data_IF_972437284502
#
_entry.id   IF_972437284502
#
_cell.length_a   1.000
_cell.length_b   1.000
_cell.length_c   1.000
_cell.angle_alpha   90.00
_cell.angle_beta   90.00
_cell.angle_gamma   90.00
#
_symmetry.space_group_name_H-M   'P 1'
#
loop_
_entity.id
_entity.type
_entity.pdbx_description
1 polymer ?
#
# COMPACT_ATOMS: atom_id res chain seq x y z
N UNK A 1 -31.67 -29.57 -21.20
CA UNK A 1 -32.25 -30.15 -19.47
C UNK A 1 -31.73 -31.47 -18.78
N UNK A 2 -31.21 -31.27 -18.03
CA UNK A 2 -30.22 -32.03 -17.02
C UNK A 2 -31.53 -32.97 -17.01
N UNK A 3 -31.95 -34.45 -17.08
CA UNK A 3 -32.92 -34.91 -16.82
C UNK A 3 -32.64 -35.36 -15.33
N UNK A 4 -33.11 -35.24 -14.59
CA UNK A 4 -33.36 -35.41 -13.19
C UNK A 4 -33.47 -36.90 -13.06
N UNK A 5 -33.89 -37.59 -13.84
CA UNK A 5 -33.83 -38.93 -13.22
C UNK A 5 -32.32 -39.12 -13.55
N UNK A 6 -31.21 -38.67 -14.36
CA UNK A 6 -29.81 -39.21 -14.37
C UNK A 6 -29.13 -39.02 -13.22
N UNK A 7 -29.34 -37.69 -12.49
CA UNK A 7 -28.80 -36.87 -11.66
C UNK A 7 -29.52 -38.04 -10.20
N UNK A 8 -30.24 -38.11 -10.39
CA UNK A 8 -30.48 -39.26 -9.31
C UNK A 8 -30.18 -40.75 -9.07
N UNK A 9 -29.50 -41.35 -10.19
CA UNK A 9 -29.38 -42.24 -10.55
C UNK A 9 -27.93 -42.79 -10.54
N UNK A 10 -27.45 -41.15 -10.01
CA UNK A 10 -25.82 -40.67 -10.24
C UNK A 10 -25.50 -40.59 -8.65
N UNK A 11 -26.69 -39.84 -7.71
CA UNK A 11 -26.47 -39.69 -6.84
C UNK A 11 -26.84 -41.02 -5.43
N UNK A 12 -27.64 -42.03 -5.95
CA UNK A 12 -27.78 -43.42 -5.17
C UNK A 12 -26.56 -44.01 -5.75
N UNK A 13 -25.32 -44.39 -6.83
CA UNK A 13 -24.53 -44.82 -6.86
C UNK A 13 -23.46 -44.72 -6.30
N UNK A 14 -23.37 -43.38 -6.18
CA UNK A 14 -21.66 -42.69 -6.07
C UNK A 14 -21.86 -41.95 -4.43
N UNK A 15 -23.16 -42.08 -3.79
CA UNK A 15 -23.86 -41.36 -2.49
C UNK A 15 -22.85 -41.67 -1.86
N UNK A 16 -21.87 -42.41 -1.44
CA UNK A 16 -20.82 -42.11 -0.61
C UNK A 16 -19.10 -40.92 -0.70
N UNK A 17 -18.79 -41.65 -1.95
CA UNK A 17 -17.98 -40.49 -2.72
C UNK A 17 -18.50 -38.81 -2.92
N UNK A 18 -19.50 -38.97 -3.24
CA UNK A 18 -20.36 -37.43 -2.90
C UNK A 18 -20.50 -36.76 -1.69
N UNK A 19 -21.01 -37.83 -0.63
CA UNK A 19 -20.80 -37.57 0.80
C UNK A 19 -19.11 -37.07 1.71
N UNK A 20 -18.29 -37.76 1.02
CA UNK A 20 -16.89 -37.80 1.09
C UNK A 20 -15.95 -36.34 0.52
N UNK A 21 -16.66 -36.39 -0.84
CA UNK A 21 -16.58 -34.50 -1.46
C UNK A 21 -16.97 -33.65 -0.97
N UNK A 22 -18.28 -33.73 -0.63
CA UNK A 22 -19.48 -32.81 0.19
C UNK A 22 -18.62 -32.20 1.53
N UNK A 23 -18.36 -33.40 2.06
CA UNK A 23 -17.50 -33.31 3.87
C UNK A 23 -16.56 -32.83 3.25
N UNK A 24 -15.45 -32.90 2.34
CA UNK A 24 -14.03 -32.33 2.14
C UNK A 24 -14.53 -31.01 1.96
N UNK A 25 -15.23 -30.47 1.07
CA UNK A 25 -15.02 -29.22 0.42
C UNK A 25 -15.72 -28.32 1.99
N UNK A 26 -16.70 -28.89 2.54
CA UNK A 26 -17.05 -28.14 4.04
C UNK A 26 -16.16 -28.01 4.62
N UNK A 27 -15.04 -28.64 5.32
CA UNK A 27 -14.16 -28.74 6.00
C UNK A 27 -12.74 -27.55 5.18
N UNK A 28 -12.78 -27.40 4.14
CA UNK A 28 -11.96 -26.45 3.34
C UNK A 28 -12.94 -25.16 3.47
N UNK A 29 -13.93 -24.73 3.27
CA UNK A 29 -14.72 -23.88 4.07
C UNK A 29 -14.59 -23.35 5.01
N UNK A 30 -14.88 -24.29 6.29
CA UNK A 30 -14.54 -23.92 8.03
C UNK A 30 -13.14 -23.68 8.17
N UNK A 31 -11.79 -24.14 7.12
CA UNK A 31 -10.63 -24.01 7.35
C UNK A 31 -10.42 -22.47 6.81
N UNK A 32 -10.84 -22.19 5.65
CA UNK A 32 -10.63 -21.02 4.96
C UNK A 32 -11.60 -19.52 5.70
N UNK A 33 -12.45 -19.92 6.72
CA UNK A 33 -13.18 -19.00 7.42
C UNK A 33 -12.24 -18.34 8.87
N UNK A 34 -11.74 -19.86 9.37
CA UNK A 34 -10.95 -19.63 10.50
C UNK A 34 -10.09 -18.61 10.31
N UNK A 35 -8.95 -19.35 9.23
CA UNK A 35 -8.00 -18.75 8.98
C UNK A 35 -8.29 -16.90 8.60
N UNK A 36 -9.22 -16.25 7.88
CA UNK A 36 -9.62 -15.42 7.71
C UNK A 36 -9.89 -14.01 8.85
N UNK A 37 -10.79 -15.13 10.01
CA UNK A 37 -11.47 -14.63 11.09
C UNK A 37 -9.68 -14.29 12.19
N UNK A 38 -9.31 -15.33 11.82
CA UNK A 38 -7.94 -14.92 12.77
C UNK A 38 -6.90 -13.85 12.17
N UNK A 39 -6.96 -13.64 10.65
CA UNK A 39 -6.28 -13.01 10.08
C UNK A 39 -7.13 -11.12 10.77
N UNK A 40 -8.33 -11.16 10.82
CA UNK A 40 -9.05 -9.86 10.85
C UNK A 40 -8.64 -9.70 12.13
N UNK A 41 -8.58 -10.70 13.12
CA UNK A 41 -8.81 -10.48 14.69
C UNK A 41 -7.63 -10.00 14.95
N UNK A 42 -6.09 -10.62 14.25
CA UNK A 42 -4.73 -9.89 14.58
C UNK A 42 -4.93 -8.59 13.57
N UNK A 43 -5.26 -7.90 12.61
CA UNK A 43 -5.53 -6.57 12.26
C UNK A 43 -5.98 -5.98 13.41
N UNK A 44 -6.67 -6.13 13.43
CA UNK A 44 -7.71 -5.43 14.92
C UNK A 44 -7.17 -4.98 15.77
N UNK A 45 -6.42 -5.91 16.24
CA UNK A 45 -5.84 -5.80 17.69
C UNK A 45 -4.67 -5.08 17.28
N UNK A 46 -3.63 -4.96 16.26
CA UNK A 46 -2.97 -4.46 15.73
C UNK A 46 -2.98 -2.94 15.48
N UNK A 47 -4.08 -2.71 15.12
CA UNK A 47 -4.53 -1.07 14.81
C UNK A 47 -5.02 -0.77 16.29
N UNK A 48 -6.06 -1.63 17.14
CA UNK A 48 -5.96 -0.82 18.16
C UNK A 48 -4.89 -0.54 19.49
N UNK A 49 -3.72 -1.49 19.31
CA UNK A 49 -2.19 -1.30 19.81
C UNK A 49 -1.40 0.16 19.11
N UNK A 50 -1.60 0.28 18.08
CA UNK A 50 -1.35 1.53 17.51
C UNK A 50 -2.12 2.65 17.84
N UNK A 51 -3.01 2.84 17.99
CA UNK A 51 -4.34 3.47 18.74
C UNK A 51 -4.20 4.13 19.42
N UNK A 52 -3.64 2.75 20.56
CA UNK A 52 -3.33 3.00 22.12
C UNK A 52 -1.57 3.99 22.16
N UNK A 53 -0.79 3.37 21.40
CA UNK A 53 -0.13 4.47 21.59
C UNK A 53 0.56 5.47 21.01
N UNK A 54 -0.81 6.00 19.97
CA UNK A 54 -0.64 7.36 19.44
C UNK A 54 -1.35 8.55 20.32
N UNK A 55 -2.66 7.65 21.40
CA UNK A 55 -2.82 8.39 22.24
C UNK A 55 -1.96 8.30 23.54
N UNK A 56 -0.91 7.86 23.89
CA UNK A 56 -0.44 8.35 24.58
C UNK A 56 0.91 8.80 24.29
N UNK A 57 0.91 9.62 23.74
CA UNK A 57 1.84 10.33 22.98
C UNK A 57 1.06 12.02 22.68
N UNK A 58 0.01 11.73 22.90
CA UNK A 58 -0.76 13.16 23.37
C UNK A 58 -0.10 14.33 24.06
N UNK A 59 0.84 14.78 23.37
CA UNK A 59 1.62 16.54 23.76
C UNK A 59 0.19 16.94 24.15
N UNK A 60 0.20 17.51 25.45
CA UNK A 60 -0.78 18.79 26.08
C UNK A 60 -0.60 20.11 25.08
N UNK A 61 -1.52 20.22 24.56
CA UNK A 61 -1.41 21.97 23.89
C UNK A 61 -0.24 22.68 24.35
N UNK A 62 -0.52 22.30 26.06
CA UNK A 62 0.60 23.83 26.53
C UNK A 62 1.87 23.46 26.69
N UNK A 63 2.06 22.57 26.05
CA UNK A 63 3.61 21.85 26.25
C UNK A 63 4.44 22.36 24.73
N UNK A 64 3.77 22.62 24.14
CA UNK A 64 4.33 22.71 22.68
C UNK A 64 4.82 24.67 22.51
N UNK A 65 5.68 24.57 23.25
CA UNK A 65 6.74 25.80 22.81
C UNK A 65 7.43 25.55 21.67
N UNK A 66 5.96 26.43 20.36
CA UNK A 66 7.16 26.37 18.94
C UNK A 66 7.78 27.25 19.51
N UNK A 67 9.34 28.06 18.88
CA UNK A 67 10.00 29.05 18.77
C UNK A 67 9.11 29.94 18.19
N UNK A 68 8.95 30.93 17.96
CA UNK A 68 8.34 32.33 17.55
C UNK A 68 9.21 31.69 15.74
N UNK A 69 8.19 31.75 15.31
CA UNK A 69 8.38 31.61 13.59
C UNK A 69 9.88 32.77 13.52
N UNK A 70 10.83 32.61 12.93
CA UNK A 70 11.71 33.62 12.73
C UNK A 70 11.13 34.45 11.63
N UNK A 71 11.01 35.84 12.39
CA UNK A 71 10.82 37.23 11.42
C UNK A 71 11.45 36.60 9.72
N UNK A 72 10.70 36.53 8.98
CA UNK A 72 10.88 36.57 7.52
C UNK A 72 11.72 37.88 7.32
N UNK A 73 13.16 37.42 6.98
CA UNK A 73 14.39 38.57 6.64
C UNK A 73 13.90 39.60 6.03
N UNK A 74 13.65 40.97 5.92
CA UNK A 74 13.68 41.77 4.94
C UNK A 74 14.28 41.16 3.39
N UNK A 75 13.00 40.91 2.30
CA UNK A 75 13.51 40.91 0.99
C UNK A 75 13.66 38.98 1.13
N UNK A 76 12.97 38.24 1.57
CA UNK A 76 12.53 36.56 1.61
C UNK A 76 11.78 36.43 1.06
N UNK A 77 11.30 36.11 0.18
CA UNK A 77 10.26 35.38 -0.43
C UNK A 77 9.81 33.64 -0.14
N UNK A 78 9.07 33.44 1.52
CA UNK A 78 8.58 31.97 1.22
C UNK A 78 8.36 31.25 0.26
N UNK A 79 7.04 32.00 0.54
CA UNK A 79 6.32 31.30 -0.36
C UNK A 79 5.92 32.04 -1.93
N UNK A 80 5.89 30.99 -2.84
CA UNK A 80 5.17 31.51 -4.37
C UNK A 80 4.19 31.17 -4.87
N UNK A 81 3.42 32.23 -5.66
CA UNK A 81 2.11 31.68 -6.09
C UNK A 81 2.31 30.76 -7.28
N UNK A 82 1.54 29.98 -6.81
CA UNK A 82 1.03 28.73 -7.75
C UNK A 82 1.45 28.43 -9.17
N UNK A 83 1.47 29.53 -10.04
CA UNK A 83 1.47 29.36 -11.47
C UNK A 83 3.28 30.10 -12.02
N UNK A 84 4.33 29.71 -10.96
CA UNK A 84 5.11 30.26 -11.79
C UNK A 84 6.48 29.40 -12.18
N UNK A 85 6.15 29.16 -13.33
CA UNK A 85 6.98 28.32 -14.22
C UNK A 85 8.41 28.61 -14.70
N UNK A 86 9.27 28.07 -13.31
CA UNK A 86 10.95 28.91 -13.83
C UNK A 86 11.38 28.76 -15.14
N UNK A 87 11.72 29.75 -15.75
CA UNK A 87 12.80 29.80 -16.67
C UNK A 87 14.08 28.85 -15.99
N UNK A 88 14.51 28.50 -17.59
CA UNK A 88 16.31 27.91 -17.27
C UNK A 88 16.88 28.51 -16.79
N UNK A 89 17.49 29.70 -16.75
CA UNK A 89 18.22 30.77 -15.89
C UNK A 89 17.82 31.01 -14.36
N UNK A 90 16.46 31.13 -14.26
CA UNK A 90 16.25 31.32 -12.68
C UNK A 90 16.41 29.66 -11.88
N UNK A 91 16.16 28.93 -12.47
CA UNK A 91 16.71 27.13 -12.00
C UNK A 91 18.05 27.21 -11.80
N UNK A 92 18.93 27.99 -12.84
CA UNK A 92 20.22 27.72 -12.40
C UNK A 92 21.00 28.38 -11.15
N UNK A 93 20.04 29.30 -10.99
CA UNK A 93 20.71 30.09 -9.75
C UNK A 93 20.69 28.74 -8.55
N UNK A 94 19.29 27.96 -8.11
CA UNK A 94 19.30 27.76 -7.24
C UNK A 94 19.56 25.70 -7.00
N UNK A 95 19.92 25.00 -8.80
CA UNK A 95 20.28 23.79 -8.52
C UNK A 95 21.66 24.16 -10.08
N UNK A 96 22.40 23.32 -10.23
CA UNK A 96 23.21 23.01 -11.25
C UNK A 96 22.29 21.71 -11.99
N UNK A 97 22.39 21.57 -13.50
CA UNK A 97 22.06 20.12 -14.35
C UNK A 97 23.42 19.83 -13.91
N UNK A 98 23.02 18.54 -13.92
CA UNK A 98 24.48 17.68 -14.35
C UNK A 98 24.70 17.11 -16.04
N UNK A 99 26.41 17.58 -16.15
CA UNK A 99 26.71 17.28 -17.37
C UNK A 99 25.92 16.33 -18.39
N UNK A 100 25.54 16.50 -19.65
CA UNK A 100 24.92 15.55 -20.29
C UNK A 100 25.58 14.14 -20.18
N UNK A 101 26.82 13.28 -20.17
CA UNK A 101 27.34 12.43 -19.60
C UNK A 101 26.61 12.01 -18.45
N UNK A 102 26.77 12.43 -17.40
CA UNK A 102 26.13 12.15 -15.94
C UNK A 102 24.51 12.01 -16.23
N UNK A 103 23.98 13.09 -16.69
CA UNK A 103 22.41 13.03 -16.62
C UNK A 103 22.61 11.16 -17.85
N UNK A 104 22.93 11.04 -18.50
CA UNK A 104 22.57 9.86 -19.48
C UNK A 104 23.16 8.80 -18.62
N UNK A 105 23.84 8.33 -17.73
CA UNK A 105 24.34 7.50 -16.66
C UNK A 105 23.42 7.41 -15.24
N UNK A 106 22.44 8.60 -15.26
CA UNK A 106 21.54 8.46 -14.34
C UNK A 106 20.38 7.38 -14.61
N UNK A 107 20.04 8.12 -16.18
CA UNK A 107 19.05 7.82 -16.81
C UNK A 107 19.22 6.39 -17.28
N UNK A 108 20.24 5.45 -17.21
CA UNK A 108 20.70 4.44 -17.41
C UNK A 108 20.62 3.71 -15.95
N UNK A 109 20.28 3.99 -15.17
CA UNK A 109 20.52 3.47 -13.99
C UNK A 109 19.23 3.46 -13.33
N UNK A 110 18.74 4.38 -13.83
CA UNK A 110 17.07 4.43 -13.71
C UNK A 110 16.47 3.50 -13.95
N UNK A 111 16.89 3.74 -15.43
CA UNK A 111 16.39 2.62 -16.19
C UNK A 111 16.23 0.99 -15.89
N UNK A 112 17.35 0.73 -15.54
CA UNK A 112 17.58 -0.33 -15.09
C UNK A 112 16.85 -1.16 -13.44
N UNK A 113 16.73 0.14 -12.76
CA UNK A 113 15.81 0.20 -11.62
C UNK A 113 14.66 -0.39 -11.51
N UNK A 114 13.92 0.80 -12.92
CA UNK A 114 12.65 0.27 -12.94
C UNK A 114 12.18 -1.01 -13.66
N UNK A 115 13.10 -1.13 -14.54
CA UNK A 115 13.36 -2.85 -15.27
C UNK A 115 13.50 -4.02 -14.44
N UNK A 116 13.96 -3.72 -13.21
CA UNK A 116 14.31 -4.50 -12.25
C UNK A 116 12.74 -4.52 -11.20
N UNK A 117 12.60 -3.51 -10.80
CA UNK A 117 11.06 -3.44 -10.05
C UNK A 117 9.82 -4.26 -11.01
N UNK A 118 9.72 -4.06 -12.53
CA UNK A 118 8.72 -4.77 -12.96
C UNK A 118 8.99 -6.24 -13.62
N UNK A 119 10.20 -6.79 -13.15
CA UNK A 119 10.50 -7.88 -13.58
C UNK A 119 10.36 -8.76 -12.13
N UNK A 120 10.53 -7.86 -11.11
CA UNK A 120 10.03 -8.49 -9.50
C UNK A 120 8.43 -8.52 -9.48
N UNK A 121 7.41 -8.27 -10.16
CA UNK A 121 6.22 -8.05 -9.77
C UNK A 121 5.44 -9.36 -10.88
N UNK A 122 5.40 -10.76 -10.02
CA UNK A 122 4.65 -11.93 -10.78
C UNK A 122 3.37 -11.64 -11.33
#
# INVERSE_FOLDING_TARGET
MLDREWVADFIDTHRIKIAAVLGAVLLLLIAVLAVSVMKNNAVSREAERVSRLHKSRAFRAGELFLPPEPLTPPGVILSRDVDHIWTLEEAASYFSLPEPEAQEALRLSAQKQIDDILESVP
#
